data_IF_491463239857
#
_entry.id   IF_491463239857
#
_cell.length_a   1.000
_cell.length_b   1.000
_cell.length_c   1.000
_cell.angle_alpha   90.00
_cell.angle_beta   90.00
_cell.angle_gamma   90.00
#
_symmetry.space_group_name_H-M   'P 1'
#
loop_
_entity.id
_entity.type
_entity.pdbx_description
1 polymer ?
#
# COMPACT_ATOMS: atom_id res chain seq x y z
N UNK A 1 -13.10 -32.55 -7.10
CA UNK A 1 -11.90 -31.94 -7.06
C UNK A 1 -11.49 -30.63 -7.08
N UNK A 2 -12.70 -29.39 -7.21
CA UNK A 2 -12.90 -28.19 -6.53
C UNK A 2 -13.36 -28.34 -5.00
N UNK A 3 -13.73 -29.25 -4.50
CA UNK A 3 -13.66 -29.37 -2.66
C UNK A 3 -12.34 -29.99 -2.36
N UNK A 4 -11.47 -30.79 -2.97
CA UNK A 4 -10.11 -31.30 -2.23
C UNK A 4 -9.34 -29.59 -2.41
N UNK A 5 -9.40 -29.10 -4.07
CA UNK A 5 -8.40 -28.07 -4.00
C UNK A 5 -8.40 -27.31 -2.66
N UNK A 6 -9.62 -26.66 -2.56
CA UNK A 6 -10.03 -25.66 -1.42
C UNK A 6 -9.55 -26.21 -0.38
N UNK A 7 -10.15 -27.29 -0.02
CA UNK A 7 -9.26 -28.02 1.49
C UNK A 7 -7.77 -28.00 1.78
N UNK A 8 -6.80 -28.52 0.70
CA UNK A 8 -5.43 -28.05 0.49
C UNK A 8 -5.30 -26.71 0.90
N UNK A 9 -5.96 -25.61 -0.13
CA UNK A 9 -5.50 -24.30 0.15
C UNK A 9 -5.77 -24.22 1.61
N UNK A 10 -6.84 -24.41 2.18
CA UNK A 10 -7.16 -24.24 3.86
C UNK A 10 -6.40 -24.70 4.77
N UNK A 11 -5.76 -26.16 4.71
CA UNK A 11 -4.54 -26.38 5.12
C UNK A 11 -3.00 -25.84 4.90
N UNK A 12 -2.72 -25.05 4.52
CA UNK A 12 -1.25 -24.30 4.20
C UNK A 12 -1.13 -22.87 4.70
N UNK A 13 -2.18 -22.70 5.48
CA UNK A 13 -2.06 -21.45 5.74
C UNK A 13 -2.04 -21.56 7.88
N UNK A 14 -0.78 -22.07 8.44
CA UNK A 14 -0.40 -22.56 9.11
C UNK A 14 -0.88 -21.90 10.72
N UNK A 15 -1.37 -20.68 10.60
CA UNK A 15 -2.06 -19.75 11.66
C UNK A 15 -3.88 -20.03 11.71
N UNK A 16 -3.95 -20.89 12.51
CA UNK A 16 -5.50 -20.53 13.24
C UNK A 16 -5.53 -18.96 13.69
N UNK A 17 -7.43 -18.80 13.33
CA UNK A 17 -7.96 -17.40 14.03
C UNK A 17 -7.34 -16.69 15.26
N UNK A 18 -7.41 -17.57 16.33
CA UNK A 18 -6.65 -17.16 17.64
C UNK A 18 -5.42 -16.66 17.64
N UNK A 19 -4.21 -17.27 16.34
CA UNK A 19 -3.12 -16.99 17.14
C UNK A 19 -2.67 -15.85 15.66
N UNK A 20 -3.58 -15.46 14.75
CA UNK A 20 -4.10 -14.35 13.86
C UNK A 20 -3.96 -12.80 14.59
N UNK A 21 -4.85 -13.13 15.74
CA UNK A 21 -5.68 -12.38 16.45
C UNK A 21 -4.80 -11.61 17.45
N UNK A 22 -3.84 -13.19 17.91
CA UNK A 22 -2.50 -12.52 18.62
C UNK A 22 -1.57 -11.32 18.07
N UNK A 23 -0.93 -12.22 16.64
CA UNK A 23 0.01 -11.44 16.13
C UNK A 23 -0.43 -10.13 16.00
N UNK A 24 -1.83 -9.91 14.99
CA UNK A 24 -2.88 -8.47 15.45
C UNK A 24 -2.00 -7.79 16.06
N UNK A 25 -2.29 -8.20 17.31
CA UNK A 25 -2.72 -7.35 18.69
C UNK A 25 -0.98 -7.18 19.26
N UNK A 26 -0.55 -8.18 18.40
CA UNK A 26 1.46 -7.48 18.82
C UNK A 26 1.81 -6.54 18.19
N UNK A 27 1.53 -6.91 17.31
CA UNK A 27 1.82 -5.70 15.77
C UNK A 27 0.96 -4.27 16.56
N UNK A 28 -0.33 -4.30 16.74
CA UNK A 28 -0.93 -3.11 16.87
C UNK A 28 -0.11 -2.24 18.34
N UNK A 29 0.24 -3.06 19.37
CA UNK A 29 1.33 -2.71 20.41
C UNK A 29 2.40 -2.11 20.18
N UNK A 30 2.81 -2.52 19.00
CA UNK A 30 4.46 -2.18 18.57
C UNK A 30 4.22 -0.93 17.33
N UNK A 31 3.21 -0.79 17.08
CA UNK A 31 2.84 0.28 16.17
C UNK A 31 2.35 1.66 17.03
N UNK A 32 1.45 1.24 18.19
CA UNK A 32 1.29 2.42 19.12
C UNK A 32 3.01 2.80 20.06
N UNK A 33 4.04 1.72 20.32
CA UNK A 33 4.67 2.18 20.73
C UNK A 33 5.74 3.01 20.04
N UNK A 34 5.34 3.81 18.53
CA UNK A 34 6.33 4.54 17.51
C UNK A 34 5.94 5.46 18.01
N UNK A 35 4.99 5.96 18.55
CA UNK A 35 4.12 7.55 19.02
C UNK A 35 5.05 8.31 20.27
N UNK A 36 6.16 6.92 20.89
CA UNK A 36 7.05 7.81 21.55
C UNK A 36 8.48 8.10 21.33
N UNK A 37 8.59 7.75 19.92
CA UNK A 37 9.73 7.63 19.26
C UNK A 37 10.13 8.48 18.21
N UNK A 38 9.17 7.78 17.17
CA UNK A 38 9.02 9.00 15.91
C UNK A 38 9.29 10.56 16.02
N UNK A 39 8.76 11.28 17.43
CA UNK A 39 8.90 12.58 17.44
C UNK A 39 10.40 12.93 17.68
N UNK A 40 11.34 12.06 18.59
CA UNK A 40 12.73 11.92 18.62
C UNK A 40 13.45 12.30 17.62
N UNK A 41 13.33 11.07 16.55
CA UNK A 41 13.78 11.16 15.43
C UNK A 41 13.70 11.98 14.53
N UNK A 42 12.37 12.73 14.25
CA UNK A 42 11.73 13.88 13.66
C UNK A 42 12.76 15.10 14.27
N UNK A 43 12.67 15.03 15.21
CA UNK A 43 13.23 16.39 15.67
C UNK A 43 15.41 16.20 15.73
N UNK A 44 15.68 15.16 15.64
CA UNK A 44 17.24 14.86 14.84
C UNK A 44 17.02 14.25 13.75
N UNK A 45 16.15 14.74 12.52
CA UNK A 45 16.09 14.42 11.22
C UNK A 45 17.36 14.71 10.71
N UNK A 46 17.99 13.19 10.09
CA UNK A 46 18.56 13.55 8.97
C UNK A 46 18.21 13.12 7.55
N UNK A 47 18.54 13.93 6.64
CA UNK A 47 18.13 13.57 5.08
C UNK A 47 18.89 13.67 3.94
N UNK A 48 19.26 12.27 3.54
CA UNK A 48 20.23 11.65 2.44
C UNK A 48 19.64 11.43 0.93
N UNK A 49 19.90 11.67 -0.02
CA UNK A 49 18.92 11.07 -1.79
C UNK A 49 19.72 9.68 -1.84
N UNK A 50 18.64 9.04 -2.37
CA UNK A 50 18.94 7.66 -2.88
C UNK A 50 19.55 7.65 -4.31
N UNK A 51 18.69 7.43 -5.17
CA UNK A 51 18.60 7.35 -6.24
C UNK A 51 18.96 8.74 -7.29
N UNK A 52 17.67 9.92 -6.84
CA UNK A 52 17.75 10.94 -7.33
C UNK A 52 17.37 11.84 -6.38
N UNK A 53 17.34 13.71 -6.75
CA UNK A 53 17.22 14.24 -5.39
C UNK A 53 15.41 14.30 -4.78
N UNK A 54 14.49 13.38 -5.64
CA UNK A 54 13.27 13.50 -5.24
C UNK A 54 13.06 12.24 -4.45
N UNK A 55 13.89 11.22 -4.67
CA UNK A 55 14.25 9.95 -3.85
C UNK A 55 15.05 9.80 -2.66
N UNK A 56 14.02 10.70 -1.68
CA UNK A 56 14.78 10.95 -0.22
C UNK A 56 14.74 9.80 0.55
N UNK A 57 15.16 9.56 1.51
CA UNK A 57 15.74 9.00 2.65
C UNK A 57 15.88 9.59 4.10
N UNK A 58 15.40 9.31 5.30
CA UNK A 58 15.79 9.68 6.15
C UNK A 58 16.22 8.69 7.48
N UNK A 59 17.08 9.59 8.39
CA UNK A 59 17.48 7.89 9.69
C UNK A 59 15.97 7.95 10.11
N UNK A 60 15.27 8.69 10.07
CA UNK A 60 13.54 8.01 10.75
C UNK A 60 13.28 6.37 9.81
N UNK A 61 13.15 6.61 8.85
CA UNK A 61 12.58 5.21 7.95
C UNK A 61 13.43 4.37 8.22
N UNK A 62 14.99 4.30 8.87
CA UNK A 62 16.05 3.45 8.71
C UNK A 62 15.74 2.55 9.99
N UNK A 63 15.58 3.63 11.13
CA UNK A 63 15.24 3.61 12.62
C UNK A 63 13.87 2.63 12.83
N UNK A 64 13.06 3.27 12.13
CA UNK A 64 11.45 2.18 12.05
C UNK A 64 11.66 1.03 11.50
N UNK A 65 12.48 0.77 10.62
CA UNK A 65 12.43 -0.37 10.14
C UNK A 65 13.52 -1.46 10.62
N UNK A 66 14.55 -1.28 11.30
CA UNK A 66 15.37 -1.49 12.37
C UNK A 66 14.93 -2.42 13.63
N UNK A 67 14.14 -1.25 14.00
CA UNK A 67 13.35 -0.93 15.26
C UNK A 67 12.09 -2.88 14.96
N UNK A 68 11.59 -2.75 13.93
CA UNK A 68 10.61 -4.35 13.89
C UNK A 68 11.37 -4.95 13.09
N UNK A 69 12.83 -5.22 12.65
CA UNK A 69 13.78 -6.35 12.42
C UNK A 69 14.11 -6.49 13.70
N UNK A 70 14.41 -6.43 14.72
CA UNK A 70 14.94 -6.52 16.17
C UNK A 70 13.49 -7.12 16.34
N UNK A 71 12.19 -6.24 16.81
CA UNK A 71 11.54 -6.59 16.85
C UNK A 71 10.84 -8.50 16.76
N UNK A 72 10.54 -8.63 15.46
CA UNK A 72 10.74 -9.66 14.26
C UNK A 72 11.76 -10.87 15.16
N UNK A 73 13.20 -10.48 15.28
CA UNK A 73 14.21 -11.80 16.09
C UNK A 73 13.70 -12.04 16.90
N UNK A 74 13.31 -10.75 17.74
CA UNK A 74 13.27 -11.39 19.47
C UNK A 74 11.61 -12.39 19.25
N UNK A 75 10.66 -12.01 18.80
CA UNK A 75 9.09 -12.46 19.01
C UNK A 75 8.55 -13.67 18.12
N UNK A 76 9.39 -13.36 16.70
CA UNK A 76 9.06 -13.95 16.10
C UNK A 76 10.27 -14.34 15.10
N UNK A 77 10.83 -15.20 15.37
CA UNK A 77 12.32 -15.53 14.64
C UNK A 77 12.65 -16.33 13.32
N UNK A 78 11.39 -17.11 12.71
CA UNK A 78 11.13 -17.72 11.30
C UNK A 78 10.18 -17.15 10.51
N UNK A 79 10.06 -15.50 10.95
CA UNK A 79 9.58 -14.84 10.02
C UNK A 79 10.57 -13.81 9.44
N UNK A 80 10.28 -13.80 8.12
CA UNK A 80 11.31 -12.93 7.16
C UNK A 80 10.69 -11.21 7.13
N UNK A 81 11.71 -10.45 7.24
CA UNK A 81 11.25 -8.74 6.43
C UNK A 81 11.87 -8.64 5.66
N UNK A 82 10.69 -7.98 4.45
CA UNK A 82 10.99 -7.98 3.45
C UNK A 82 10.69 -5.69 3.22
N UNK A 83 11.47 -4.86 3.08
CA UNK A 83 11.82 -3.81 3.36
C UNK A 83 12.16 -2.70 2.46
N UNK A 84 12.10 -1.49 2.23
CA UNK A 84 12.25 -0.84 1.22
C UNK A 84 13.69 -0.58 1.77
N UNK A 85 14.14 0.14 2.86
CA UNK A 85 15.31 0.22 3.29
C UNK A 85 16.70 -0.80 3.19
N UNK A 86 15.96 -1.89 3.19
CA UNK A 86 17.53 -3.14 3.42
C UNK A 86 17.35 -3.92 1.97
N UNK A 87 18.24 -4.23 1.74
CA UNK A 87 18.85 -5.57 0.80
C UNK A 87 17.88 -6.42 0.77
N UNK A 88 17.05 -6.33 0.20
CA UNK A 88 15.63 -7.64 0.35
C UNK A 88 16.33 -9.01 -1.47
N UNK A 89 17.12 -9.07 -1.77
CA UNK A 89 17.74 -9.64 -2.89
C UNK A 89 17.58 -11.37 -2.17
N UNK A 90 17.67 -11.90 -0.87
CA UNK A 90 17.48 -12.99 -0.38
C UNK A 90 16.04 -13.27 0.35
N UNK A 91 14.92 -12.92 -0.04
CA UNK A 91 13.92 -12.74 0.94
C UNK A 91 12.76 -12.82 -0.48
N UNK A 92 12.48 -14.61 0.14
CA UNK A 92 11.18 -14.64 -1.01
C UNK A 92 9.92 -14.42 -0.13
N UNK A 93 9.23 -13.35 -0.89
CA UNK A 93 7.92 -13.16 -0.66
C UNK A 93 7.09 -14.04 -0.25
N UNK A 94 6.64 -14.79 -1.17
CA UNK A 94 5.44 -15.81 -1.68
C UNK A 94 5.91 -16.87 -0.68
N UNK A 95 6.76 -17.24 -0.08
CA UNK A 95 6.77 -18.40 0.66
C UNK A 95 7.25 -18.51 2.08
N UNK A 96 6.91 -19.23 3.13
CA UNK A 96 6.48 -18.51 4.56
C UNK A 96 6.32 -17.79 5.23
N UNK A 97 6.40 -16.89 6.38
CA UNK A 97 5.91 -16.17 7.21
C UNK A 97 6.60 -14.83 6.58
N UNK A 98 6.71 -14.17 5.63
CA UNK A 98 7.07 -12.73 5.46
C UNK A 98 6.07 -11.14 5.54
N UNK A 99 7.04 -10.36 6.49
CA UNK A 99 6.58 -8.81 6.40
C UNK A 99 6.90 -8.63 5.11
N UNK A 100 6.16 -7.55 5.08
CA UNK A 100 6.62 -6.05 3.98
C UNK A 100 6.08 -4.97 4.24
N UNK A 101 7.06 -4.31 4.34
CA UNK A 101 7.47 -3.03 4.83
C UNK A 101 7.74 -1.90 4.08
N UNK A 102 7.30 -0.98 4.02
CA UNK A 102 7.58 0.73 4.04
C UNK A 102 7.17 1.11 5.06
N UNK A 103 8.73 1.64 6.16
CA UNK A 103 8.75 2.50 7.19
C UNK A 103 7.76 3.94 6.82
N UNK A 104 7.98 4.90 6.37
CA UNK A 104 7.81 5.92 5.54
C UNK A 104 7.33 6.13 4.33
N UNK A 105 6.34 5.72 4.03
CA UNK A 105 5.51 6.22 2.72
C UNK A 105 5.56 7.73 3.15
N UNK A 106 5.37 8.36 1.32
CA UNK A 106 5.51 9.53 1.78
C UNK A 106 7.36 10.67 2.20
N UNK A 107 7.96 9.64 2.32
CA UNK A 107 9.14 10.68 3.04
C UNK A 107 9.19 11.73 2.45
N UNK A 108 9.05 12.25 1.26
CA UNK A 108 9.00 13.66 0.87
C UNK A 108 8.19 14.49 1.52
N UNK A 109 7.02 13.94 1.67
CA UNK A 109 6.34 14.57 2.26
C UNK A 109 6.82 14.90 4.20
N UNK A 110 6.97 13.84 4.79
CA UNK A 110 7.50 14.21 5.90
C UNK A 110 9.12 15.30 6.12
N UNK A 111 9.80 15.16 5.47
CA UNK A 111 10.75 16.14 4.77
C UNK A 111 10.11 17.68 4.82
N UNK A 112 9.21 17.40 4.01
CA UNK A 112 9.13 19.14 3.63
C UNK A 112 7.66 19.68 4.33
N UNK A 113 6.71 19.17 4.72
CA UNK A 113 5.61 19.12 5.38
C UNK A 113 5.17 18.80 6.86
N UNK A 114 6.25 17.47 7.07
CA UNK A 114 5.73 17.13 8.69
C UNK A 114 4.20 16.65 8.87
N UNK A 115 3.36 16.13 7.57
CA UNK A 115 2.42 16.02 7.34
C UNK A 115 1.95 14.71 6.44
N UNK A 116 1.09 14.34 5.92
CA UNK A 116 0.49 13.71 4.92
C UNK A 116 1.66 12.15 4.62
N UNK A 117 2.17 11.59 5.65
CA UNK A 117 2.79 10.60 5.52
C UNK A 117 2.66 9.30 6.09
N UNK A 118 2.73 7.94 6.04
CA UNK A 118 2.31 6.86 6.92
C UNK A 118 3.31 5.94 6.62
N UNK A 119 3.00 4.78 7.53
CA UNK A 119 3.83 3.21 7.71
C UNK A 119 3.18 2.71 6.92
N UNK A 120 3.40 1.66 5.96
CA UNK A 120 2.67 0.46 5.64
C UNK A 120 3.38 -0.55 6.24
N UNK A 121 2.62 -1.61 6.25
CA UNK A 121 3.29 -2.67 7.18
C UNK A 121 2.10 -4.13 6.47
N UNK A 122 2.38 -4.86 6.17
CA UNK A 122 1.23 -6.28 5.69
C UNK A 122 2.36 -7.68 5.96
N UNK A 123 1.50 -8.64 6.55
CA UNK A 123 1.83 -10.05 6.97
C UNK A 123 1.37 -10.84 5.80
N UNK A 124 2.25 -11.71 5.31
CA UNK A 124 2.12 -12.57 4.03
C UNK A 124 2.16 -14.23 4.53
N UNK A 125 1.47 -15.05 4.96
CA UNK A 125 2.10 -16.33 5.12
C UNK A 125 1.59 -17.40 3.62
N UNK A 126 2.81 -17.83 3.19
CA UNK A 126 2.70 -18.52 2.22
C UNK A 126 2.21 -17.78 1.26
N UNK A 127 2.79 -16.60 0.84
CA UNK A 127 1.68 -16.09 -0.32
C UNK A 127 0.18 -15.44 -0.61
N UNK A 128 0.45 -15.48 0.93
CA UNK A 128 -1.55 -15.36 1.30
C UNK A 128 -1.40 -14.11 1.78
N UNK A 129 -2.13 -12.71 1.53
CA UNK A 129 -1.69 -11.77 2.79
C UNK A 129 -2.86 -12.21 3.55
N UNK A 130 -2.55 -12.18 5.00
CA UNK A 130 -3.17 -12.37 6.63
C UNK A 130 -3.34 -11.32 7.26
N UNK A 131 -2.76 -10.16 7.41
CA UNK A 131 -2.54 -8.92 7.82
C UNK A 131 -1.97 -7.89 6.95
N UNK A 132 -3.29 -6.87 7.40
CA UNK A 132 -2.39 -5.32 6.74
C UNK A 132 -2.56 -4.15 7.52
N UNK A 133 -1.58 -3.00 7.16
CA UNK A 133 -1.73 -2.20 8.46
C UNK A 133 -1.08 -0.72 7.34
N UNK A 134 -2.23 0.32 7.50
CA UNK A 134 -1.41 1.70 7.09
C UNK A 134 -2.09 2.69 8.36
N UNK A 135 -0.69 2.69 9.11
CA UNK A 135 -0.58 4.22 9.80
C UNK A 135 -0.23 5.46 9.64
N UNK A 136 -1.51 6.13 9.72
CA UNK A 136 -1.42 7.92 9.37
C UNK A 136 -1.05 8.06 10.69
N UNK A 137 0.67 8.11 10.54
CA UNK A 137 1.05 8.43 11.84
C UNK A 137 0.95 10.35 12.08
N UNK A 138 0.83 10.81 11.67
CA UNK A 138 0.70 12.81 11.93
C UNK A 138 -0.59 12.38 12.72
N UNK A 139 -2.26 11.73 12.04
CA UNK A 139 -3.34 11.68 12.56
C UNK A 139 -3.32 10.58 13.80
N UNK A 140 -2.63 10.04 13.96
CA UNK A 140 -2.79 8.84 15.10
C UNK A 140 -4.17 8.14 14.92
N UNK A 141 -3.96 7.73 13.70
CA UNK A 141 -5.10 6.64 12.76
C UNK A 141 -4.43 5.64 12.31
N UNK A 142 -4.41 4.56 12.87
CA UNK A 142 -4.44 2.91 12.25
C UNK A 142 -5.72 2.11 11.66
N UNK A 143 -5.65 2.37 10.40
CA UNK A 143 -5.89 1.24 9.85
C UNK A 143 -5.85 0.13 9.30
N UNK A 144 -6.78 -1.32 9.48
CA UNK A 144 -5.98 -2.48 9.60
C UNK A 144 -7.27 -3.38 9.08
N UNK A 145 -6.50 -4.24 7.91
CA UNK A 145 -7.83 -5.49 7.30
C UNK A 145 -6.93 -6.80 8.26
N UNK A 146 -8.04 -7.61 9.12
CA UNK A 146 -7.63 -8.82 8.64
C UNK A 146 -8.28 -10.11 8.16
N UNK A 147 -7.40 -11.19 7.52
CA UNK A 147 -8.32 -11.73 6.16
C UNK A 147 -9.21 -12.40 6.71
N UNK A 148 -10.47 -12.52 5.99
CA UNK A 148 -11.98 -12.79 6.26
C UNK A 148 -13.13 -12.15 7.65
N UNK A 149 -12.04 -11.35 8.25
CA UNK A 149 -12.50 -10.55 9.38
C UNK A 149 -12.96 -9.08 8.95
N UNK A 150 -12.33 -8.51 7.74
CA UNK A 150 -12.87 -7.71 7.66
C UNK A 150 -11.56 -6.04 7.59
N UNK A 151 -12.03 -4.91 7.75
CA UNK A 151 -11.31 -3.89 7.63
C UNK A 151 -11.80 -2.95 8.51
N UNK A 152 -10.65 -2.32 9.61
CA UNK A 152 -11.09 -0.86 10.87
C UNK A 152 -10.40 0.46 10.71
N UNK A 153 -10.77 1.08 11.27
CA UNK A 153 -9.97 2.29 11.05
C UNK A 153 -9.99 2.85 12.72
N UNK A 154 -9.06 2.41 13.96
CA UNK A 154 -9.30 2.55 15.03
C UNK A 154 -10.05 1.55 15.72
N UNK A 155 -10.05 0.57 15.64
CA UNK A 155 -10.77 -0.57 15.90
C UNK A 155 -12.50 -0.74 15.38
N UNK A 156 -13.35 0.41 14.43
CA UNK A 156 -14.47 1.28 14.30
C UNK A 156 -14.20 -0.27 12.83
N UNK A 157 -15.38 -0.91 12.29
CA UNK A 157 -15.48 -1.61 11.13
C UNK A 157 -15.86 -0.55 10.49
N UNK A 158 -14.82 -0.76 8.98
CA UNK A 158 -14.70 0.56 7.86
C UNK A 158 -15.93 -0.35 6.82
N UNK A 159 -17.05 0.17 6.56
CA UNK A 159 -17.84 -0.60 5.95
C UNK A 159 -17.54 -1.08 4.22
N UNK A 160 -18.12 -1.66 3.51
CA UNK A 160 -17.68 -2.38 1.99
C UNK A 160 -18.12 -0.65 0.82
N UNK A 161 -16.87 -0.57 0.01
CA UNK A 161 -16.73 0.52 -0.31
C UNK A 161 -18.37 0.53 -1.51
N UNK A 162 -19.44 1.81 -1.65
CA UNK A 162 -19.95 1.63 -2.94
C UNK A 162 -19.83 1.82 -3.97
N UNK A 163 -20.13 1.29 -5.30
CA UNK A 163 -20.05 1.14 -6.24
C UNK A 163 -20.68 2.46 -7.23
N UNK A 164 -19.41 3.89 -7.40
CA UNK A 164 -19.87 4.43 -7.82
C UNK A 164 -19.75 4.79 -9.14
N UNK A 165 -20.10 5.68 -10.15
CA UNK A 165 -19.85 6.06 -11.08
C UNK A 165 -18.35 7.35 -11.25
N UNK A 166 -17.47 7.27 -12.08
CA UNK A 166 -16.57 8.13 -12.22
C UNK A 166 -16.71 9.56 -12.65
N UNK A 167 -17.75 9.51 -12.94
CA UNK A 167 -18.48 11.37 -13.00
C UNK A 167 -18.76 11.71 -11.75
N UNK A 168 -18.60 11.48 -10.70
CA UNK A 168 -19.00 11.19 -9.27
C UNK A 168 -17.68 11.21 -8.37
N UNK A 169 -16.98 10.67 -8.90
CA UNK A 169 -15.83 10.73 -7.87
C UNK A 169 -13.73 11.36 -8.18
N UNK A 170 -13.14 11.35 -6.93
CA UNK A 170 -12.13 12.02 -7.33
C UNK A 170 -11.23 11.35 -7.46
N UNK A 171 -10.06 10.97 -9.13
CA UNK A 171 -9.46 10.48 -8.67
C UNK A 171 -7.91 10.90 -8.00
N UNK A 172 -6.97 9.76 -7.88
CA UNK A 172 -5.67 10.13 -7.19
C UNK A 172 -4.24 9.69 -8.50
N UNK A 173 -3.92 10.72 -8.98
CA UNK A 173 -2.63 10.00 -9.73
C UNK A 173 -1.59 11.38 -9.95
N UNK A 174 -0.43 11.23 -10.22
CA UNK A 174 0.32 11.74 -10.60
C UNK A 174 0.36 12.45 -12.32
N UNK A 175 0.22 13.56 -12.27
CA UNK A 175 0.18 14.42 -13.59
C UNK A 175 1.05 14.45 -14.39
N UNK A 176 2.57 14.31 -13.72
CA UNK A 176 3.58 14.41 -14.78
C UNK A 176 4.44 13.12 -15.33
N UNK A 177 3.21 11.97 -14.78
CA UNK A 177 4.06 10.35 -15.80
C UNK A 177 2.77 10.23 -16.37
N UNK A 178 1.70 10.69 -16.60
CA UNK A 178 0.65 10.74 -17.81
C UNK A 178 0.92 11.54 -18.66
N UNK A 179 0.64 11.23 -20.00
CA UNK A 179 0.93 12.01 -21.36
C UNK A 179 -0.60 13.15 -21.03
N UNK A 180 -0.78 14.09 -21.84
CA UNK A 180 -1.40 15.28 -22.09
C UNK A 180 -2.83 14.80 -22.59
N UNK A 181 -3.12 13.66 -22.90
CA UNK A 181 -4.12 13.13 -23.53
C UNK A 181 -4.98 12.34 -22.32
N UNK A 182 -3.98 11.66 -21.84
CA UNK A 182 -4.75 10.84 -20.76
C UNK A 182 -5.01 11.53 -19.74
N UNK A 183 -4.42 12.54 -19.35
CA UNK A 183 -5.05 13.93 -18.06
C UNK A 183 -6.07 14.62 -18.65
N UNK A 184 -6.40 15.07 -19.88
CA UNK A 184 -7.65 15.39 -20.29
C UNK A 184 -8.30 14.54 -20.17
N UNK A 185 -8.73 13.49 -20.75
CA UNK A 185 -9.84 12.28 -20.73
C UNK A 185 -10.00 11.98 -19.71
N UNK A 186 -8.99 11.97 -18.17
CA UNK A 186 -9.38 11.82 -17.28
C UNK A 186 -10.13 12.90 -16.09
N UNK A 187 -9.58 13.91 -16.59
CA UNK A 187 -10.22 15.32 -15.61
C UNK A 187 -11.48 15.66 -16.59
N UNK A 188 -12.07 15.46 -17.73
CA UNK A 188 -13.02 15.15 -18.17
C UNK A 188 -14.13 14.62 -17.63
N UNK A 189 -13.65 12.98 -17.35
CA UNK A 189 -14.54 11.93 -17.04
C UNK A 189 -14.67 11.98 -15.18
N UNK A 190 -14.01 12.38 -14.80
CA UNK A 190 -14.06 12.44 -13.30
C UNK A 190 -14.34 14.09 -12.62
N UNK A 191 -15.12 13.61 -11.29
CA UNK A 191 -15.63 15.12 -10.95
C UNK A 191 -14.10 15.86 -10.57
N UNK A 192 -13.23 15.37 -9.56
CA UNK A 192 -12.03 16.25 -9.63
C UNK A 192 -10.59 15.40 -9.70
N UNK A 193 -9.24 15.67 -9.39
CA UNK A 193 -8.03 14.74 -9.29
C UNK A 193 -7.22 15.43 -7.37
N UNK A 194 -6.95 14.38 -7.69
CA UNK A 194 -5.78 14.95 -6.36
C UNK A 194 -4.67 14.26 -6.45
N UNK A 195 -3.40 14.36 -5.59
CA UNK A 195 -2.32 13.58 -5.14
C UNK A 195 -2.25 14.05 -3.84
N UNK A 196 -2.17 13.35 -2.98
CA UNK A 196 -1.33 13.51 -1.63
C UNK A 196 -0.20 13.18 -1.66
N UNK A 197 0.59 12.06 -2.18
CA UNK A 197 2.25 11.54 -2.55
C UNK A 197 2.56 10.83 -1.80
N UNK A 198 1.41 9.97 -0.92
CA UNK A 198 1.91 8.71 -0.18
C UNK A 198 0.73 7.57 -0.55
N UNK A 199 1.75 6.92 -1.21
CA UNK A 199 0.70 5.57 -1.86
C UNK A 199 -0.36 4.84 -0.72
N UNK A 200 -0.10 4.85 0.43
CA UNK A 200 -0.98 4.14 1.74
C UNK A 200 -2.12 5.18 1.39
N UNK A 201 -1.61 6.35 1.88
CA UNK A 201 -2.57 7.58 2.06
C UNK A 201 -3.71 7.93 0.77
N UNK A 202 -3.02 7.83 -0.51
CA UNK A 202 -4.17 8.13 -1.64
C UNK A 202 -4.77 6.47 -1.86
N UNK A 203 -4.62 5.43 -1.61
CA UNK A 203 -4.98 4.09 -1.11
C UNK A 203 -6.10 4.57 -0.54
N UNK A 204 -5.85 4.75 0.84
CA UNK A 204 -6.55 4.85 1.96
C UNK A 204 -8.13 5.73 1.81
N UNK A 205 -8.14 7.26 0.50
CA UNK A 205 -8.82 7.62 0.33
C UNK A 205 -9.99 7.07 -0.56
N UNK A 206 -9.45 6.51 -1.23
CA UNK A 206 -9.82 4.93 -2.23
C UNK A 206 -11.20 3.63 -1.25
N UNK A 207 -10.12 3.41 -0.10
CA UNK A 207 -10.52 2.43 0.86
C UNK A 207 -11.79 3.19 1.95
N UNK A 208 -11.91 4.57 1.67
CA UNK A 208 -12.96 5.30 2.72
C UNK A 208 -14.14 5.43 1.83
N UNK A 209 -14.18 5.05 0.28
CA UNK A 209 -14.91 5.88 -0.52
C UNK A 209 -15.29 6.94 -0.53
N UNK A 210 -14.14 7.92 -0.24
CA UNK A 210 -13.98 9.49 -1.08
C UNK A 210 -12.64 9.22 -2.30
N UNK A 211 -11.97 8.88 -2.66
CA UNK A 211 -11.93 8.57 -3.92
C UNK A 211 -11.87 7.75 -4.67
N UNK A 212 -12.53 7.23 -6.28
CA UNK A 212 -12.98 6.78 -6.87
C UNK A 212 -11.81 5.73 -7.46
N UNK A 213 -10.48 6.07 -7.80
CA UNK A 213 -9.66 5.11 -7.90
C UNK A 213 -8.46 6.03 -7.58
N UNK A 214 -7.19 5.40 -7.08
CA UNK A 214 -5.85 5.69 -7.42
C UNK A 214 -4.92 4.88 -8.33
N UNK A 215 -4.59 5.69 -8.80
CA UNK A 215 -3.28 5.25 -10.10
C UNK A 215 -2.05 5.66 -9.90
N UNK A 216 -1.08 4.59 -9.68
CA UNK A 216 0.49 4.55 -9.57
C UNK A 216 1.32 3.88 -10.57
N UNK A 217 2.46 4.46 -11.53
CA UNK A 217 2.68 4.08 -12.37
C UNK A 217 3.92 3.25 -12.00
N UNK A 218 4.48 2.93 -10.97
CA UNK A 218 5.84 2.93 -10.85
C UNK A 218 5.75 2.27 -9.29
N UNK A 219 4.96 1.64 -8.51
CA UNK A 219 4.83 1.15 -7.09
C UNK A 219 5.75 0.13 -7.00
N UNK A 220 6.44 0.09 -5.72
CA UNK A 220 7.20 -0.76 -5.39
C UNK A 220 6.09 -2.17 -4.56
N UNK A 221 6.99 -3.06 -4.05
CA UNK A 221 6.04 -4.52 -3.20
C UNK A 221 5.76 -3.53 -1.89
N UNK A 222 6.53 -2.72 -1.53
CA UNK A 222 6.36 -2.31 0.29
C UNK A 222 4.82 -0.99 -0.07
N UNK A 223 5.06 -0.42 -0.98
CA UNK A 223 3.92 0.49 -1.27
C UNK A 223 2.56 0.14 -1.94
N UNK A 224 2.41 -1.12 -2.26
CA UNK A 224 1.03 -1.88 -2.39
C UNK A 224 0.94 -3.15 -1.92
N UNK A 225 1.63 -3.80 -1.32
CA UNK A 225 1.50 -5.26 -0.48
C UNK A 225 0.27 -5.02 0.72
N UNK A 226 0.32 -3.88 1.16
CA UNK A 226 -1.05 -3.66 2.34
C UNK A 226 -2.59 -3.72 1.63
N UNK A 227 -2.28 -3.29 0.70
CA UNK A 227 -3.64 -2.67 -0.82
C UNK A 227 -4.15 -3.96 -0.80
N UNK A 228 -3.02 -4.96 -0.60
CA UNK A 228 -4.31 -6.37 -1.95
C UNK A 228 -5.21 -7.21 -0.48
N UNK A 229 -4.91 -6.52 0.84
CA UNK A 229 -5.77 -7.24 1.83
C UNK A 229 -7.38 -6.10 1.76
N UNK A 230 -6.53 -4.75 2.41
CA UNK A 230 -8.02 -4.32 1.84
C UNK A 230 -9.06 -4.11 0.91
N UNK A 231 -8.43 -4.31 -0.31
CA UNK A 231 -9.63 -4.03 -1.49
C UNK A 231 -9.98 -5.57 -1.11
N UNK A 232 -9.90 -6.59 -0.77
CA UNK A 232 -10.42 -7.85 -1.00
C UNK A 232 -11.40 -7.89 0.36
N UNK A 233 -11.18 -7.00 1.56
CA UNK A 233 -12.06 -6.81 2.97
C UNK A 233 -12.83 -5.69 2.24
N UNK A 234 -12.42 -4.93 1.37
CA UNK A 234 -13.32 -3.78 1.54
C UNK A 234 -14.53 -3.40 0.20
N UNK A 235 -14.54 -5.12 -1.00
CA UNK A 235 -14.83 -5.42 -1.98
C UNK A 235 -14.38 -4.40 -2.93
N UNK A 236 -13.15 -3.33 -2.99
CA UNK A 236 -12.79 -2.66 -4.05
C UNK A 236 -11.82 -3.57 -5.35
N UNK A 237 -11.58 -3.25 -6.49
CA UNK A 237 -10.44 -3.81 -7.33
C UNK A 237 -9.45 -3.41 -7.23
N UNK A 238 -8.71 -4.07 -7.17
CA UNK A 238 -6.86 -3.61 -7.89
C UNK A 238 -5.94 -5.07 -8.41
N UNK A 239 -5.88 -3.91 -9.59
CA UNK A 239 -4.87 -5.04 -11.02
C UNK A 239 -3.80 -3.81 -11.20
N UNK A 240 -2.52 -4.46 -12.38
CA UNK A 240 -2.60 -3.62 -13.05
C UNK A 240 -3.05 -2.53 -13.57
N UNK A 241 -2.25 -2.23 -14.81
CA UNK A 241 -2.90 -0.72 -15.80
C UNK A 241 -3.46 -1.66 -16.85
N UNK A 242 -3.04 -2.70 -17.02
CA UNK A 242 -3.23 -3.53 -18.43
C UNK A 242 -4.56 -4.52 -17.87
N UNK A 243 -5.67 -4.53 -16.79
CA UNK A 243 -6.69 -5.10 -16.28
C UNK A 243 -6.38 -6.65 -15.77
N UNK A 244 -4.89 -7.09 -14.89
CA UNK A 244 -4.36 -8.52 -14.66
C UNK A 244 -3.81 -8.16 -13.51
N UNK A 245 -4.24 -9.36 -13.03
CA UNK A 245 -3.22 -9.44 -11.84
C UNK A 245 -1.86 -9.08 -11.36
N UNK A 246 -2.00 -7.99 -10.37
CA UNK A 246 -0.44 -7.68 -9.55
C UNK A 246 0.40 -8.68 -9.04
N UNK A 247 1.39 -8.85 -9.44
CA UNK A 247 2.55 -9.98 -8.33
C UNK A 247 3.14 -8.50 -7.10
N UNK A 248 2.13 -8.96 -6.06
CA UNK A 248 2.51 -7.88 -5.08
C UNK A 248 4.02 -8.41 -4.60
N UNK A 249 5.25 -9.07 -5.04
CA UNK A 249 6.57 -9.52 -4.37
C UNK A 249 7.38 -8.56 -5.61
N UNK A 250 6.68 -8.06 -6.74
CA UNK A 250 7.72 -7.67 -7.89
C UNK A 250 7.09 -5.70 -7.63
N UNK A 251 5.88 -5.62 -7.39
CA UNK A 251 5.12 -4.29 -7.68
C UNK A 251 5.02 -3.86 -9.06
N UNK A 252 5.08 -2.78 -9.70
CA UNK A 252 4.75 -2.15 -10.89
C UNK A 252 3.50 -1.23 -10.67
N UNK A 253 2.80 -1.09 -12.19
CA UNK A 253 1.87 0.28 -12.52
C UNK A 253 0.67 -0.99 -11.88
N UNK A 254 -0.23 0.51 -10.96
CA UNK A 254 -1.22 -0.17 -10.74
C UNK A 254 -2.43 0.46 -10.36
N UNK A 255 -3.77 -0.12 -10.32
CA UNK A 255 -4.77 0.72 -10.14
C UNK A 255 -5.35 -0.11 -8.63
N UNK A 256 -5.72 0.98 -7.55
CA UNK A 256 -7.32 0.41 -6.69
C UNK A 256 -8.10 1.18 -7.02
N UNK A 257 -9.36 0.65 -7.06
CA UNK A 257 -10.52 1.69 -7.12
C UNK A 257 -12.06 0.76 -6.55
N UNK A 258 -12.92 1.77 -6.57
CA UNK A 258 -14.26 1.39 -6.63
C UNK A 258 -14.39 0.35 -7.74
N UNK A 259 -15.83 -0.33 -7.73
CA UNK A 259 -15.72 -1.43 -9.14
C UNK A 259 -16.44 -0.16 -10.11
N UNK A 260 -17.42 0.90 -9.88
CA UNK A 260 -17.78 1.39 -10.91
C UNK A 260 -16.65 2.25 -11.37
N UNK A 261 -15.59 3.13 -11.13
CA UNK A 261 -14.69 3.39 -11.45
C UNK A 261 -13.36 2.84 -12.57
N UNK A 262 -13.36 1.37 -12.00
CA UNK A 262 -12.40 0.72 -12.48
C UNK A 262 -12.31 0.54 -14.26
N UNK A 263 -13.44 0.39 -15.14
CA UNK A 263 -13.22 -0.06 -16.15
C UNK A 263 -13.14 1.17 -16.86
N UNK A 264 -13.81 2.05 -16.29
CA UNK A 264 -13.53 3.24 -17.47
C UNK A 264 -12.59 3.59 -17.28
N UNK A 265 -11.65 3.96 -15.88
CA UNK A 265 -10.56 3.98 -15.78
C UNK A 265 -9.52 3.72 -16.85
N UNK A 266 -9.68 2.48 -16.60
CA UNK A 266 -8.29 1.39 -17.10
C UNK A 266 -8.91 1.99 -19.04
N UNK A 267 -10.06 1.62 -19.69
CA UNK A 267 -10.41 1.97 -20.76
C UNK A 267 -9.18 3.55 -21.10
N UNK A 268 -9.34 4.82 -20.17
CA UNK A 268 -8.72 5.94 -20.49
C UNK A 268 -7.41 5.86 -20.37
N UNK A 269 -6.69 4.98 -19.66
CA UNK A 269 -5.81 4.95 -19.40
C UNK A 269 -5.00 4.05 -20.84
N UNK A 270 -5.81 2.89 -21.13
CA UNK A 270 -4.80 2.13 -22.39
C UNK A 270 -5.62 2.35 -23.77
N UNK A 271 -6.56 3.82 -23.83
CA UNK A 271 -6.63 4.36 -25.28
C UNK A 271 -5.58 4.97 -25.51
N UNK A 272 -5.29 5.78 -27.42
CA UNK A 272 -4.57 6.35 -28.04
C UNK A 272 -2.80 5.86 -27.45
N UNK A 273 -2.72 4.96 -27.37
CA UNK A 273 -1.64 4.23 -27.37
C UNK A 273 -0.89 4.30 -25.96
N UNK A 274 -1.92 4.30 -25.37
CA UNK A 274 -1.10 4.40 -23.15
C UNK A 274 -0.90 5.92 -23.26
N UNK A 275 -0.82 5.44 -21.26
CA UNK A 275 -0.60 6.59 -20.82
C UNK A 275 0.30 7.15 -20.37
N UNK A 276 1.31 6.34 -21.16
CA UNK A 276 2.79 7.23 -20.80
C UNK A 276 3.47 8.39 -21.71
N UNK A 277 4.07 8.55 -20.56
CA UNK A 277 5.13 10.06 -21.30
C UNK A 277 5.91 9.33 -22.24
N UNK A 278 5.80 9.99 -24.06
CA UNK A 278 6.70 9.52 -24.72
C UNK A 278 8.05 10.36 -23.86
N UNK A 279 8.53 9.31 -24.06
CA UNK A 279 10.42 9.73 -23.23
C UNK A 279 10.71 10.47 -24.86
N UNK A 280 10.50 12.24 -25.12
CA UNK A 280 11.48 12.76 -25.48
C UNK A 280 12.96 12.51 -25.69
N UNK A 281 13.31 11.48 -26.32
CA UNK A 281 14.49 10.95 -26.08
C UNK A 281 14.99 12.69 -26.75
N UNK A 282 15.87 13.30 -25.70
CA UNK A 282 16.80 14.60 -25.95
C UNK A 282 17.97 14.19 -26.34
N UNK A 283 18.11 13.60 -28.09
CA UNK A 283 19.46 14.13 -29.04
C UNK A 283 20.30 15.06 -28.63
#
# INVERSE_FOLDING_TARGET
>A
MKTYIRKIKDEVCNLNSNQLLQLDQAIRHWLKGLDDIIPKLIADMHTETKANQFDLVTNVDQMIQDQFDAFLKEHYPSHELFAEEKNNDLVDAKHGDVWIMDPIDGTANLVKQKTDYCIILSYFSEGQPMLAYIYDYPHHTLYKAIRDEGAFENEVRMPKVPSLDISEMILSYNPYVLNEHTQADLKAAAFSYRLIGACGLDSLRVMKGQFGAHINTNAKPWDISAQFLFAKELDLKMTNLDNEPIDFAVGGPFIISNKGCHEAVLEILNQKGGYQVNKITKT
#
